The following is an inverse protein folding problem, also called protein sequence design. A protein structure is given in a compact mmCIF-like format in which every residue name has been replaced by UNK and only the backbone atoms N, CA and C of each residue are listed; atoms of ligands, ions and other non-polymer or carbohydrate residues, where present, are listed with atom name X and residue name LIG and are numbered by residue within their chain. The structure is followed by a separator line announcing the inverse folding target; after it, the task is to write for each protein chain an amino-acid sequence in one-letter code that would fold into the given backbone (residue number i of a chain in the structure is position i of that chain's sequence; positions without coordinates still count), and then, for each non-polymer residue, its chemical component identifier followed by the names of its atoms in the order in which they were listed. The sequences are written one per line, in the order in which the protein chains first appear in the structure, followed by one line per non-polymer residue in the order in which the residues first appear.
data_IF_594432495348
#
_entry.id   IF_594432495348
#
_cell.length_a   1.000
_cell.length_b   1.000
_cell.length_c   1.000
_cell.angle_alpha   90.00
_cell.angle_beta   90.00
_cell.angle_gamma   90.00
#
_symmetry.space_group_name_H-M   'P 1'
#
loop_
_entity.id
_entity.type
_entity.pdbx_description
1 polymer ?
#
# COMPACT_ATOMS: atom_id res chain seq x y z
N UNK A 1 -3.74 -12.45 2.69
CA UNK A 1 -2.93 -11.82 3.87
C UNK A 1 -1.40 -11.78 3.12
N UNK A 2 -0.69 -10.38 4.19
CA UNK A 2 0.84 -10.03 3.38
C UNK A 2 1.21 -9.18 4.02
N UNK A 3 2.22 -10.08 4.83
CA UNK A 3 3.23 -8.80 5.83
C UNK A 3 3.82 -7.63 5.01
N UNK A 4 3.85 -6.38 5.69
CA UNK A 4 4.38 -5.30 5.15
C UNK A 4 5.86 -5.54 5.68
N UNK A 5 6.72 -4.69 5.31
CA UNK A 5 8.05 -4.23 5.20
C UNK A 5 8.71 -4.37 6.56
N UNK A 6 9.45 -4.53 6.81
CA UNK A 6 10.57 -5.20 8.21
C UNK A 6 9.15 -5.71 8.95
N UNK A 7 8.32 -6.76 8.94
CA UNK A 7 7.95 -7.64 9.53
C UNK A 7 8.96 -8.39 9.84
N UNK A 8 9.02 -9.37 10.54
CA UNK A 8 9.69 -10.52 11.15
C UNK A 8 9.98 -11.51 9.61
N UNK A 9 10.76 -11.84 9.78
CA UNK A 9 11.11 -13.00 8.27
C UNK A 9 10.21 -14.04 8.80
N UNK A 10 9.93 -14.49 9.54
CA UNK A 10 8.45 -15.79 9.90
C UNK A 10 6.82 -15.37 9.66
N UNK A 11 6.50 -14.17 9.35
CA UNK A 11 5.39 -13.78 9.50
C UNK A 11 4.37 -13.95 8.67
N UNK A 12 4.90 -14.46 7.56
CA UNK A 12 4.31 -15.16 6.08
C UNK A 12 3.57 -16.24 6.67
N UNK A 13 4.56 -17.40 7.43
CA UNK A 13 4.84 -18.62 7.38
C UNK A 13 3.64 -18.46 8.76
N UNK A 14 3.81 -18.23 9.82
CA UNK A 14 2.65 -17.80 10.58
C UNK A 14 1.58 -17.38 10.40
N UNK A 15 1.04 -17.11 9.34
CA UNK A 15 0.17 -16.73 9.08
C UNK A 15 -0.54 -17.79 8.35
N UNK A 16 0.15 -18.55 7.33
CA UNK A 16 -0.46 -19.41 6.83
C UNK A 16 -0.59 -20.69 7.66
N UNK A 17 0.71 -20.92 8.82
CA UNK A 17 0.44 -21.97 10.03
C UNK A 17 -1.26 -21.96 10.87
N UNK A 18 -1.23 -20.43 10.77
CA UNK A 18 -2.62 -20.29 11.64
C UNK A 18 -4.07 -20.32 10.67
N UNK A 19 -4.04 -20.38 9.36
CA UNK A 19 -5.07 -20.70 8.32
C UNK A 19 -5.16 -22.38 8.62
N UNK A 20 -4.13 -23.03 8.28
CA UNK A 20 -3.64 -24.06 8.38
C UNK A 20 -4.60 -24.88 9.73
N UNK A 21 -4.08 -24.20 10.92
CA UNK A 21 -4.82 -24.70 12.09
C UNK A 21 -6.22 -24.43 12.21
N UNK A 22 -7.07 -23.32 11.62
CA UNK A 22 -8.11 -23.15 11.39
C UNK A 22 -8.87 -24.01 10.63
N UNK A 23 -7.87 -24.45 9.68
CA UNK A 23 -8.80 -25.50 8.67
C UNK A 23 -8.94 -27.13 9.72
N UNK A 24 -7.56 -27.55 9.95
CA UNK A 24 -7.43 -28.86 11.18
C UNK A 24 -8.71 -28.63 12.17
N UNK A 25 -9.10 -27.81 12.28
CA UNK A 25 -10.36 -27.42 13.57
C UNK A 25 -11.14 -27.35 12.83
N UNK A 26 -11.54 -27.64 11.26
CA UNK A 26 -13.21 -27.72 10.77
C UNK A 26 -13.44 -26.23 10.12
N UNK A 27 -12.44 -25.26 10.38
CA UNK A 27 -13.35 -24.16 10.06
C UNK A 27 -12.93 -23.75 8.16
N UNK A 28 -13.56 -23.25 7.73
CA UNK A 28 -13.32 -23.16 6.19
C UNK A 28 -13.01 -21.62 5.74
N UNK A 29 -11.38 -21.69 5.68
CA UNK A 29 -10.71 -20.87 5.60
C UNK A 29 -9.65 -20.54 4.20
N UNK A 30 -10.04 -19.72 3.64
CA UNK A 30 -9.05 -19.37 2.32
C UNK A 30 -8.57 -18.08 2.69
N UNK A 31 -7.25 -17.55 1.56
CA UNK A 31 -6.78 -16.23 1.93
C UNK A 31 -6.22 -15.52 1.18
N UNK A 32 -6.25 -14.32 0.57
CA UNK A 32 -5.33 -13.85 -0.61
C UNK A 32 -4.39 -12.89 -0.18
N UNK A 33 -3.93 -12.59 -1.79
CA UNK A 33 -2.16 -11.97 -1.90
C UNK A 33 -2.82 -11.07 -2.84
N UNK A 34 -1.93 -9.91 -3.22
CA UNK A 34 -1.59 -8.82 -4.18
C UNK A 34 -0.38 -9.26 -4.48
N UNK A 35 -0.54 -9.98 -6.34
CA UNK A 35 0.89 -10.32 -7.04
C UNK A 35 1.78 -8.87 -7.47
N UNK A 36 1.97 -8.26 -6.16
CA UNK A 36 2.77 -6.81 -6.40
C UNK A 36 3.68 -6.59 -5.26
N UNK A 37 4.57 -6.46 -4.85
CA UNK A 37 5.93 -6.09 -4.10
C UNK A 37 5.28 -4.45 -3.82
N UNK A 38 4.70 -3.73 -4.23
CA UNK A 38 4.60 -2.56 -4.18
C UNK A 38 3.14 -2.46 -3.91
N UNK A 39 2.78 -1.50 -3.08
CA UNK A 39 1.13 -1.10 -2.56
C UNK A 39 0.86 0.42 -2.69
N UNK A 40 -0.31 0.70 -2.76
CA UNK A 40 -0.29 2.40 -2.76
C UNK A 40 -1.61 2.69 -1.65
N UNK A 41 -1.54 4.14 -1.19
CA UNK A 41 -2.64 4.71 -0.29
C UNK A 41 -2.91 5.90 -0.59
N UNK A 42 -3.79 6.11 0.23
CA UNK A 42 -3.85 7.51 0.77
C UNK A 42 -2.52 8.31 1.41
N UNK A 43 -1.86 9.68 1.52
CA UNK A 43 -1.05 9.97 2.01
C UNK A 43 -1.25 10.74 3.49
N UNK A 44 -2.34 10.86 3.45
CA UNK A 44 -3.61 11.14 5.12
C UNK A 44 -3.32 9.59 5.96
N UNK A 45 -2.66 8.65 5.37
CA UNK A 45 -3.01 7.37 6.11
C UNK A 45 -1.50 7.50 6.97
N UNK A 46 -0.70 8.22 6.89
CA UNK A 46 0.67 8.26 7.78
C UNK A 46 0.70 8.86 9.01
N UNK A 47 -0.78 9.84 8.97
CA UNK A 47 -1.47 10.09 10.39
C UNK A 47 -1.39 9.46 11.12
N UNK A 48 -1.72 9.10 12.84
CA UNK A 48 -2.13 8.68 13.62
C UNK A 48 -3.31 8.87 13.98
N UNK A 49 -4.25 8.20 14.67
CA UNK A 49 -5.72 8.69 14.23
C UNK A 49 -6.24 9.24 14.82
N UNK A 50 -5.38 9.90 15.95
CA UNK A 50 -5.93 11.31 16.92
C UNK A 50 -5.34 12.32 16.15
N UNK A 51 -4.61 12.62 15.02
CA UNK A 51 -4.44 13.74 14.20
C UNK A 51 -5.58 13.62 12.72
N UNK A 52 -6.13 12.47 12.57
CA UNK A 52 -6.91 12.33 11.71
C UNK A 52 -8.88 13.00 12.07
N UNK A 53 -8.87 12.96 13.63
CA UNK A 53 -10.15 13.21 13.75
C UNK A 53 -10.83 14.62 14.01
N UNK A 54 -11.76 14.76 13.80
CA UNK A 54 -12.90 15.84 13.10
C UNK A 54 -12.53 16.42 11.76
N UNK A 55 -12.66 16.05 10.91
CA UNK A 55 -12.42 16.11 9.59
C UNK A 55 -11.41 17.00 8.77
N UNK A 56 -11.17 17.54 7.71
CA UNK A 56 -10.34 17.85 7.25
C UNK A 56 -9.72 19.42 7.62
N UNK A 57 -10.35 20.40 8.31
CA UNK A 57 -10.23 21.39 8.48
C UNK A 57 -9.19 21.36 9.63
N UNK A 58 -9.42 20.38 11.19
CA UNK A 58 -8.97 19.52 12.02
C UNK A 58 -7.52 19.53 11.71
N UNK A 59 -7.45 18.08 10.82
CA UNK A 59 -6.40 17.96 10.26
C UNK A 59 -5.23 19.06 9.64
N UNK A 60 -5.81 20.35 9.13
CA UNK A 60 -4.80 20.80 8.67
C UNK A 60 -4.52 21.71 9.76
N UNK A 61 -5.26 22.40 10.68
CA UNK A 61 -5.25 23.13 12.19
C UNK A 61 -4.20 22.59 13.05
N UNK A 62 -4.03 21.08 13.10
CA UNK A 62 -3.00 20.21 13.60
C UNK A 62 -1.35 20.15 12.94
N UNK A 63 -1.46 20.28 11.32
CA UNK A 63 -0.37 19.66 10.67
C UNK A 63 0.28 20.83 10.26
N UNK A 64 -0.35 22.26 10.88
CA UNK A 64 0.25 24.16 11.04
C UNK A 64 0.63 24.14 12.39
N UNK A 65 0.13 23.44 13.38
CA UNK A 65 0.81 23.70 14.68
C UNK A 65 2.04 22.51 14.99
N UNK A 66 3.31 23.54 15.39
CA UNK A 66 4.36 22.90 15.55
C UNK A 66 4.30 21.71 16.07
N UNK A 67 3.60 21.77 17.29
CA UNK A 67 3.32 21.03 18.79
C UNK A 67 3.23 19.92 18.02
N UNK A 68 2.05 19.59 17.02
CA UNK A 68 1.30 18.48 16.94
C UNK A 68 2.24 17.47 15.74
N UNK A 69 2.36 18.85 15.28
CA UNK A 69 3.49 18.27 14.02
C UNK A 69 4.50 17.38 14.54
N UNK A 70 5.25 17.55 15.64
CA UNK A 70 6.76 17.06 16.17
C UNK A 70 5.96 15.44 17.19
N UNK A 71 4.23 15.83 17.65
CA UNK A 71 4.00 14.70 18.74
C UNK A 71 3.43 13.54 17.15
N UNK A 72 3.11 13.89 15.70
CA UNK A 72 2.79 13.11 14.70
C UNK A 72 4.19 12.12 14.42
N UNK A 73 5.36 13.00 14.45
CA UNK A 73 6.50 12.68 14.18
C UNK A 73 6.78 11.54 15.15
N UNK A 74 6.69 11.51 15.83
CA UNK A 74 7.45 10.56 16.89
C UNK A 74 6.26 9.07 17.58
N UNK A 75 4.73 9.46 16.60
CA UNK A 75 4.07 8.45 16.73
C UNK A 75 3.62 8.24 15.73
N UNK A 76 4.27 7.97 14.58
CA UNK A 76 4.06 7.21 13.42
C UNK A 76 3.03 6.04 13.81
N UNK A 77 2.23 5.65 12.61
CA UNK A 77 1.28 4.43 12.24
C UNK A 77 1.96 3.26 12.62
N UNK A 78 2.04 2.54 13.64
CA UNK A 78 2.97 1.18 13.53
C UNK A 78 2.93 0.46 12.41
N UNK A 79 1.47 0.27 11.07
CA UNK A 79 1.57 -0.56 10.15
C UNK A 79 2.62 0.03 8.62
N UNK A 80 3.25 1.30 9.21
CA UNK A 80 3.82 2.24 8.20
C UNK A 80 5.40 2.12 8.56
N UNK A 81 5.98 0.95 8.94
CA UNK A 81 7.49 0.47 8.93
C UNK A 81 8.17 0.86 8.23
N UNK A 82 8.35 1.30 6.75
CA UNK A 82 8.86 1.99 6.15
C UNK A 82 9.34 3.67 6.41
N UNK A 83 8.40 4.23 6.91
CA UNK A 83 8.10 5.62 7.97
C UNK A 83 9.46 5.13 8.90
N UNK A 84 9.30 4.38 9.98
CA UNK A 84 9.85 4.29 10.82
C UNK A 84 11.17 3.64 11.17
N UNK A 85 11.57 3.30 9.72
CA UNK A 85 12.81 3.25 9.54
C UNK A 85 13.88 3.44 8.57
N UNK A 86 13.00 4.93 8.32
CA UNK A 86 13.78 6.04 7.29
C UNK A 86 13.76 5.51 5.59
N UNK A 87 12.61 4.70 5.28
CA UNK A 87 12.64 3.76 3.95
C UNK A 87 12.01 4.89 3.34
N UNK A 88 12.29 6.02 3.44
CA UNK A 88 11.90 7.46 2.51
C UNK A 88 11.81 7.22 0.78
N UNK A 89 12.87 6.91 0.43
CA UNK A 89 13.78 6.39 -0.82
C UNK A 89 12.74 5.14 -1.30
N UNK A 90 12.07 4.43 -0.78
CA UNK A 90 11.39 3.61 -0.95
C UNK A 90 9.32 3.76 -1.49
N UNK A 91 9.13 5.06 -1.17
CA UNK A 91 8.02 5.58 -1.05
C UNK A 91 8.10 6.71 -2.27
N UNK A 92 6.84 6.83 -3.00
CA UNK A 92 6.87 7.53 -3.80
C UNK A 92 5.55 8.48 -4.24
N UNK A 93 5.62 9.78 -4.58
CA UNK A 93 4.40 10.29 -4.95
C UNK A 93 3.68 10.14 -5.83
N UNK A 94 2.13 9.29 -6.08
CA UNK A 94 1.50 8.96 -7.47
C UNK A 94 0.59 10.22 -7.34
N UNK A 95 0.12 10.78 -6.89
CA UNK A 95 -0.55 11.67 -6.85
C UNK A 95 -0.93 12.86 -5.84
N UNK A 96 -0.90 14.52 -6.97
CA UNK A 96 -0.93 15.81 -6.26
C UNK A 96 -1.63 16.50 -7.04
N UNK A 97 -2.57 17.40 -6.69
CA UNK A 97 -3.09 18.14 -7.76
C UNK A 97 -2.42 19.45 -7.26
N UNK A 98 -1.67 19.96 -6.23
CA UNK A 98 -1.54 21.18 -5.66
C UNK A 98 0.17 21.29 -5.79
N UNK A 99 1.27 19.95 -6.13
CA UNK A 99 2.60 19.29 -6.44
C UNK A 99 2.81 18.51 -7.39
N UNK A 100 1.66 18.65 -8.42
CA UNK A 100 2.13 17.98 -9.86
C UNK A 100 3.52 17.34 -10.54
N UNK A 101 4.32 18.72 -10.12
CA UNK A 101 5.77 18.75 -10.60
C UNK A 101 6.63 17.43 -9.49
N UNK A 102 6.23 16.80 -8.37
CA UNK A 102 6.65 16.03 -7.66
C UNK A 102 6.24 14.90 -7.68
N UNK A 103 5.45 14.58 -8.55
CA UNK A 103 4.68 13.53 -9.02
C UNK A 103 6.08 12.26 -9.58
N UNK A 104 5.90 11.17 -9.29
CA UNK A 104 7.36 10.44 -9.38
C UNK A 104 8.40 9.91 -8.88
N UNK A 105 8.25 11.11 -7.62
CA UNK A 105 9.86 11.45 -7.03
C UNK A 105 9.17 10.69 -5.47
N UNK A 106 10.47 10.04 -4.93
CA UNK A 106 10.51 9.89 -3.57
C UNK A 106 10.53 10.92 -2.48
N UNK A 107 9.81 10.46 -1.45
CA UNK A 107 9.45 11.50 -0.29
C UNK A 107 11.13 11.38 -0.11
N UNK A 108 12.30 10.88 -0.01
CA UNK A 108 13.63 11.26 0.37
C UNK A 108 14.04 12.23 -0.54
N UNK A 109 13.62 12.51 -1.94
CA UNK A 109 13.92 13.55 -3.01
C UNK A 109 13.25 14.68 -2.83
N UNK A 110 12.09 14.12 -2.27
CA UNK A 110 10.75 15.69 -1.91
C UNK A 110 11.39 16.30 -1.06
N UNK A 111 12.24 15.59 0.11
CA UNK A 111 12.49 15.94 1.24
C UNK A 111 14.05 17.23 0.88
N UNK A 112 15.09 16.72 0.30
CA UNK A 112 15.83 17.15 -0.21
C UNK A 112 15.96 18.19 -0.95
N UNK A 113 14.45 18.40 -2.04
CA UNK A 113 14.25 19.54 -3.06
C UNK A 113 13.54 20.38 -1.78
N UNK A 114 12.98 20.31 -1.25
CA UNK A 114 12.13 21.24 -0.44
C UNK A 114 13.38 21.77 1.00
N UNK A 115 14.13 21.01 1.22
CA UNK A 115 15.22 21.28 2.55
C UNK A 115 14.72 21.52 3.18
N UNK A 116 14.28 19.84 3.61
CA UNK A 116 13.51 19.46 4.72
C UNK A 116 13.40 17.85 5.10
N UNK A 117 13.39 17.60 6.24
CA UNK A 117 13.04 16.59 6.76
C UNK A 117 11.88 15.68 5.67
N UNK A 118 12.37 14.11 5.18
CA UNK A 118 11.22 13.57 4.52
C UNK A 118 9.46 13.78 4.87
N UNK A 119 9.36 13.46 6.33
CA UNK A 119 8.18 13.22 6.93
C UNK A 119 7.57 14.84 6.88
N UNK A 120 8.34 15.92 7.63
CA UNK A 120 7.90 17.16 7.20
C UNK A 120 7.52 17.52 5.85
N UNK A 121 8.41 17.29 4.96
CA UNK A 121 7.78 17.39 3.18
C UNK A 121 6.52 16.74 3.08
N UNK A 122 6.51 15.19 3.77
CA UNK A 122 5.18 14.93 3.24
C UNK A 122 3.97 15.60 4.14
N UNK A 123 3.94 15.82 5.35
CA UNK A 123 2.89 16.55 6.24
C UNK A 123 2.90 17.80 5.46
N UNK A 124 3.62 18.80 4.47
CA UNK A 124 3.56 20.00 4.45
C UNK A 124 2.73 19.68 2.54
N UNK A 125 2.66 18.74 1.86
CA UNK A 125 2.34 18.24 0.62
C UNK A 125 0.56 18.21 1.49
N UNK A 126 0.37 17.67 2.22
CA UNK A 126 -0.72 17.09 2.97
C UNK A 126 -1.62 18.63 3.14
N UNK A 127 -1.03 19.79 3.36
CA UNK A 127 -1.23 21.52 3.63
C UNK A 127 -1.62 21.81 1.99
N UNK A 128 -0.66 21.63 1.45
CA UNK A 128 -0.54 22.22 0.14
C UNK A 128 -2.14 21.75 -0.89
N UNK A 129 -2.71 20.71 -0.86
CA UNK A 129 -3.99 20.26 -1.07
C UNK A 129 -4.80 21.15 -0.95
N UNK A 130 -5.75 21.35 -1.38
CA UNK A 130 -7.21 21.90 -1.06
C UNK A 130 -8.29 20.97 -0.45
N UNK A 131 -8.41 21.14 0.82
CA UNK A 131 -9.86 20.86 1.58
C UNK A 131 -10.23 19.43 1.34
N UNK A 132 -10.64 19.23 0.18
CA UNK A 132 -11.43 18.95 -0.22
C UNK A 132 -10.69 17.22 -0.94
N UNK A 133 -9.29 17.67 -1.65
CA UNK A 133 -8.30 16.97 -2.24
C UNK A 133 -7.32 16.10 -1.25
N UNK A 134 -7.14 16.54 -0.33
CA UNK A 134 -6.16 16.06 0.54
C UNK A 134 -6.67 14.42 1.08
N UNK A 135 -7.38 14.01 0.71
CA UNK A 135 -7.73 12.58 0.14
C UNK A 135 -7.05 11.65 -1.26
N UNK A 136 -7.09 12.50 -1.70
CA UNK A 136 -6.62 12.36 -3.23
C UNK A 136 -4.86 12.46 -3.12
N UNK A 137 -3.88 12.71 -2.44
CA UNK A 137 -2.99 12.63 -2.62
C UNK A 137 -2.65 11.62 -2.07
N UNK A 138 -2.02 10.85 -3.36
CA UNK A 138 -1.52 9.18 -3.17
C UNK A 138 0.10 8.92 -2.70
N UNK A 139 0.49 7.99 -2.29
CA UNK A 139 1.86 7.43 -2.77
C UNK A 139 1.37 5.64 -2.87
N UNK A 140 2.78 5.62 -3.75
CA UNK A 140 2.75 4.18 -3.46
C UNK A 140 4.35 3.75 -2.68
N UNK A 141 4.51 2.55 -2.40
CA UNK A 141 5.96 2.12 -1.70
C UNK A 141 6.19 0.58 -1.90
N UNK A 142 7.25 -0.02 -1.87
CA UNK A 142 7.78 -0.98 -1.91
C UNK A 142 7.42 -1.93 -0.81
N UNK A 143 5.93 -2.15 -0.37
CA UNK A 143 5.72 -2.53 1.32
C UNK A 143 5.59 -4.15 1.28
N UNK A 144 5.79 -4.96 0.59
CA UNK A 144 5.90 -6.32 0.51
C UNK A 144 7.13 -7.09 -0.22
N UNK A 145 7.41 -7.98 0.31
CA UNK A 145 8.40 -8.81 -0.18
C UNK A 145 7.55 -9.93 -0.93
N UNK A 146 8.57 -10.22 -1.97
CA UNK A 146 8.23 -11.47 -3.19
C UNK A 146 8.45 -12.37 -2.84
N UNK A 147 9.30 -12.72 -1.87
CA UNK A 147 9.20 -14.55 -1.27
C UNK A 147 7.85 -14.98 -0.66
N UNK A 148 7.71 -13.96 0.18
CA UNK A 148 6.31 -14.14 1.01
C UNK A 148 5.32 -14.20 -0.42
N UNK A 149 5.03 -13.13 -1.02
CA UNK A 149 4.07 -13.63 -2.03
C UNK A 149 4.40 -15.16 -3.05
N UNK A 150 5.23 -15.77 -3.19
CA UNK A 150 5.49 -16.89 -3.44
C UNK A 150 5.24 -17.90 -2.44
N UNK A 151 5.67 -18.10 -1.39
CA UNK A 151 4.75 -18.60 -0.27
C UNK A 151 3.42 -18.97 -0.10
N UNK A 152 3.10 -17.75 0.21
CA UNK A 152 1.35 -18.12 -0.41
C UNK A 152 0.92 -18.27 -1.64
N UNK A 153 1.39 -18.13 -2.87
CA UNK A 153 1.11 -18.74 -4.15
C UNK A 153 1.04 -20.23 -4.06
N UNK A 154 1.98 -20.82 -3.31
CA UNK A 154 2.47 -22.21 -3.15
C UNK A 154 1.02 -23.17 -2.17
N UNK A 155 0.36 -22.19 -1.52
CA UNK A 155 -0.39 -22.79 -0.88
C UNK A 155 -2.16 -22.83 -1.36
N UNK A 156 -3.03 -23.89 -1.66
CA UNK A 156 -3.58 -23.93 -2.34
C UNK A 156 -4.82 -23.46 -2.28
N UNK A 157 -5.42 -22.93 -0.91
CA UNK A 157 -5.86 -22.07 -0.81
C UNK A 157 -5.76 -20.42 -0.94
N UNK A 158 -4.92 -20.32 -1.50
CA UNK A 158 -4.40 -18.59 -1.72
C UNK A 158 -4.95 -18.22 -3.36
N UNK A 159 -5.80 -17.49 -3.14
CA UNK A 159 -6.74 -16.21 -3.99
C UNK A 159 -5.53 -15.19 -4.39
N UNK A 160 -6.01 -14.97 -5.85
CA UNK A 160 -4.85 -13.48 -6.03
C UNK A 160 -6.49 -12.38 -6.47
N UNK A 161 -5.62 -11.49 -6.07
CA UNK A 161 -6.30 -10.22 -5.81
C UNK A 161 -5.59 -9.08 -6.56
N UNK A 162 -6.36 -7.79 -6.82
CA UNK A 162 -6.16 -6.89 -7.08
C UNK A 162 -6.11 -5.62 -6.04
N UNK A 163 -6.75 -5.80 -4.63
CA UNK A 163 -6.91 -5.15 -3.56
C UNK A 163 -7.26 -3.25 -4.13
N UNK A 164 -7.71 -3.10 -5.25
CA UNK A 164 -8.05 -2.09 -5.38
C UNK A 164 -9.72 -1.32 -6.12
N UNK A 165 -9.77 -0.35 -6.50
CA UNK A 165 -10.80 0.01 -6.73
C UNK A 165 -11.49 -0.63 -8.39
N UNK A 166 -12.46 -0.26 -8.84
CA UNK A 166 -13.02 -0.96 -9.99
C UNK A 166 -12.83 1.01 -10.88
N UNK A 167 -11.92 0.89 -11.53
CA UNK A 167 -11.45 1.92 -12.30
C UNK A 167 -11.81 2.06 -13.67
N UNK A 168 -11.85 3.37 -14.29
CA UNK A 168 -12.19 3.20 -16.03
C UNK A 168 -11.51 4.49 -16.00
N UNK A 169 -10.88 4.36 -17.43
CA UNK A 169 -10.83 5.50 -18.49
C UNK A 169 -11.45 6.59 -18.73
N UNK A 170 -12.57 6.59 -18.07
CA UNK A 170 -13.45 7.39 -18.39
C UNK A 170 -14.75 7.49 -17.12
N UNK A 171 -15.72 8.32 -17.57
CA UNK A 171 -16.67 9.18 -16.54
C UNK A 171 -15.89 9.94 -14.92
N UNK A 172 -16.58 10.00 -14.14
CA UNK A 172 -16.24 10.67 -13.09
C UNK A 172 -15.10 10.25 -12.19
N UNK A 173 -14.28 9.22 -12.18
CA UNK A 173 -13.59 8.56 -11.60
C UNK A 173 -12.45 8.45 -12.73
N UNK A 174 -12.34 9.35 -14.24
CA UNK A 174 -11.27 9.00 -15.05
C UNK A 174 -9.90 9.68 -14.51
N UNK A 175 -9.46 9.90 -13.63
CA UNK A 175 -8.80 11.16 -12.99
C UNK A 175 -7.91 10.19 -11.75
N UNK A 176 -9.26 9.21 -11.36
CA UNK A 176 -8.51 8.51 -9.68
C UNK A 176 -7.58 7.91 -10.55
N UNK A 177 -6.33 7.75 -9.92
CA UNK A 177 -5.19 7.01 -10.09
C UNK A 177 -5.17 5.80 -9.52
N UNK A 178 -5.59 4.74 -10.15
CA UNK A 178 -5.64 3.44 -8.98
C UNK A 178 -4.18 2.95 -8.79
N UNK A 179 -4.15 1.92 -8.21
CA UNK A 179 -3.04 0.88 -7.73
C UNK A 179 -2.33 1.10 -8.93
N UNK A 180 -1.22 0.15 -9.25
CA UNK A 180 0.10 -0.61 -9.83
C UNK A 180 -0.97 -1.86 -10.35
N UNK A 181 -1.44 -2.45 -9.61
CA UNK A 181 -2.48 -3.72 -9.63
C UNK A 181 -3.24 -3.52 -10.20
N UNK A 182 -4.14 -2.37 -10.22
CA UNK A 182 -5.51 -1.91 -10.57
C UNK A 182 -5.99 -2.62 -12.15
N UNK A 183 -5.18 -2.11 -13.05
CA UNK A 183 -5.66 -2.96 -14.46
C UNK A 183 -4.09 -3.98 -14.87
N UNK A 184 -2.95 -4.06 -13.96
CA UNK A 184 -2.11 -5.15 -14.69
C UNK A 184 -2.35 -6.11 -13.75
N UNK A 185 -3.29 -6.56 -12.51
CA UNK A 185 -2.66 -7.40 -11.52
C UNK A 185 -2.91 -9.14 -12.16
N UNK A 186 -4.05 -9.60 -13.17
CA UNK A 186 -3.92 -10.77 -13.63
C UNK A 186 -3.05 -10.90 -14.84
N UNK A 187 -2.74 -9.85 -15.03
CA UNK A 187 -1.60 -9.87 -16.91
C UNK A 187 -0.27 -10.40 -15.56
N UNK A 188 0.24 -9.34 -14.76
CA UNK A 188 1.43 -9.76 -13.94
C UNK A 188 1.62 -11.23 -13.60
N UNK A 189 0.05 -11.38 -12.61
CA UNK A 189 -0.05 -12.46 -12.32
C UNK A 189 0.35 -14.19 -13.17
N UNK A 190 -0.16 -13.64 -14.69
CA UNK A 190 -0.16 -14.91 -15.66
C UNK A 190 0.95 -14.89 -15.82
N UNK A 191 1.77 -14.05 -15.87
CA UNK A 191 3.00 -13.64 -16.79
C UNK A 191 4.21 -13.77 -15.80
N UNK A 192 4.55 -13.47 -15.01
CA UNK A 192 5.21 -13.49 -13.96
C UNK A 192 5.32 -14.48 -13.07
N UNK A 193 4.55 -14.73 -12.55
CA UNK A 193 4.07 -15.55 -11.32
C UNK A 193 3.92 -17.12 -12.10
N UNK A 194 2.76 -17.31 -12.87
CA UNK A 194 2.59 -18.56 -13.76
C UNK A 194 3.38 -18.92 -14.40
N UNK A 195 4.01 -17.76 -16.17
CA UNK A 195 4.66 -18.39 -16.87
C UNK A 195 5.89 -18.16 -16.77
N UNK A 196 6.47 -17.02 -16.18
CA UNK A 196 8.20 -16.77 -16.23
C UNK A 196 8.90 -17.68 -14.88
N UNK A 197 8.06 -17.72 -13.69
CA UNK A 197 8.35 -18.19 -12.51
C UNK A 197 8.41 -19.81 -12.79
N UNK A 198 6.67 -20.01 -13.16
CA UNK A 198 6.65 -21.53 -13.29
C UNK A 198 6.23 -22.19 -11.95
N UNK A 199 5.69 -21.42 -10.69
CA UNK A 199 4.94 -21.72 -9.46
C UNK A 199 3.60 -22.22 -9.58
N UNK A 200 2.77 -22.40 -10.62
CA UNK A 200 1.50 -22.59 -10.82
C UNK A 200 1.58 -23.05 -12.05
N UNK A 201 0.50 -24.10 -12.64
CA UNK A 201 0.29 -24.58 -13.66
C UNK A 201 -0.77 -23.49 -14.22
N UNK A 202 -1.01 -23.22 -15.60
CA UNK A 202 -2.20 -22.34 -16.32
C UNK A 202 -3.33 -22.35 -15.65
N UNK A 203 -3.84 -23.91 -15.48
CA UNK A 203 -5.22 -24.30 -14.84
C UNK A 203 -5.08 -23.83 -13.48
N UNK A 204 -4.59 -23.90 -12.38
CA UNK A 204 -4.11 -23.71 -11.40
C UNK A 204 -4.17 -22.09 -10.89
N UNK A 205 -3.41 -21.30 -12.00
CA UNK A 205 -3.37 -19.63 -12.03
C UNK A 205 -4.98 -19.07 -12.22
N UNK A 206 -5.14 -19.73 -13.37
CA UNK A 206 -6.56 -19.60 -14.10
C UNK A 206 -7.49 -19.86 -12.52
N UNK A 207 -7.99 -21.18 -11.98
CA UNK A 207 -8.64 -21.35 -10.61
C UNK A 207 -8.53 -20.08 -9.47
N UNK A 208 -6.97 -19.67 -9.00
CA UNK A 208 -6.41 -18.66 -7.90
C UNK A 208 -7.36 -17.54 -8.50
N UNK A 209 -7.93 -17.01 -9.85
CA UNK A 209 -8.23 -15.72 -10.17
C UNK A 209 -10.09 -15.77 -10.26
N UNK A 210 -10.20 -16.90 -10.41
CA UNK A 210 -11.89 -17.09 -10.52
C UNK A 210 -12.87 -18.13 -9.91
N UNK A 211 -12.62 -19.35 -9.73
CA UNK A 211 -13.38 -20.47 -8.84
C UNK A 211 -13.02 -20.59 -7.65
N UNK A 212 -11.68 -19.69 -7.39
CA UNK A 212 -11.76 -20.06 -5.55
C UNK A 212 -11.91 -19.13 -4.90
N UNK A 213 -12.03 -17.72 -5.40
CA UNK A 213 -12.41 -16.73 -4.87
C UNK A 213 -14.22 -16.70 -4.44
#
# INVERSE_FOLDING_TARGET
IQPKFGAPEYAMQHAIDMCEEARGHGVDVAFDVIPHDWSHTHVIAILPQWAREGGSEKVRERLRDPVAREKIKRNPRPMWRLVNSDGWNKIVLMQSEANKDLVGMSFDEIGRRKNSHPYDAVLDLLLDEEVTDMNHLMWTSQSFNNGDIKLALEQPQCAVISDTQALAPYGCLKHHIGSLSGYGWAARFLSHYVRDEGILTLQEGIRRITSLP
#
